data_IF_086140511943
#
_entry.id   IF_086140511943
#
_cell.length_a   1.000
_cell.length_b   1.000
_cell.length_c   1.000
_cell.angle_alpha   90.00
_cell.angle_beta   90.00
_cell.angle_gamma   90.00
#
_symmetry.space_group_name_H-M   'P 1'
#
loop_
_entity.id
_entity.type
_entity.pdbx_description
1 polymer ?
#
# COMPACT_ATOMS: atom_id res chain seq x y z
N UNK A 1 4.09 13.00 12.96
CA UNK A 1 5.19 12.13 12.56
C UNK A 1 5.29 12.71 11.14
N UNK A 2 6.76 13.21 10.50
CA UNK A 2 6.63 13.88 9.69
C UNK A 2 7.17 12.45 8.26
N UNK A 3 6.06 12.40 6.93
CA UNK A 3 6.37 11.11 5.81
C UNK A 3 6.72 12.07 4.71
N UNK A 4 7.53 11.48 4.70
CA UNK A 4 9.05 12.62 3.29
C UNK A 4 8.58 13.83 2.74
N UNK A 5 8.19 15.02 2.74
CA UNK A 5 7.66 16.03 1.63
C UNK A 5 6.61 15.68 1.90
N UNK A 6 5.52 15.20 2.30
CA UNK A 6 4.04 15.00 2.55
C UNK A 6 3.49 16.10 3.42
N UNK A 7 2.48 16.65 3.46
CA UNK A 7 1.64 18.25 4.13
C UNK A 7 0.54 16.56 5.29
N UNK A 8 0.60 17.09 6.06
CA UNK A 8 0.02 16.32 7.37
C UNK A 8 -1.36 16.15 6.87
N UNK A 9 -2.48 16.92 6.51
CA UNK A 9 -3.60 16.86 5.89
C UNK A 9 -3.75 15.74 4.52
N UNK A 10 -2.73 15.77 4.04
CA UNK A 10 -2.57 14.76 2.74
C UNK A 10 -2.17 13.33 3.65
N UNK A 11 -1.28 13.16 4.72
CA UNK A 11 -1.61 11.97 5.26
C UNK A 11 -2.61 11.38 6.04
N UNK A 12 -3.32 11.97 6.43
CA UNK A 12 -4.54 11.64 6.96
C UNK A 12 -5.60 11.58 6.13
N UNK A 13 -5.58 11.95 5.09
CA UNK A 13 -6.49 11.68 3.97
C UNK A 13 -6.30 10.33 3.55
N UNK A 14 -4.97 10.22 3.43
CA UNK A 14 -4.48 8.72 3.33
C UNK A 14 -4.74 7.56 3.90
N UNK A 15 -4.51 8.06 5.06
CA UNK A 15 -4.41 7.10 6.42
C UNK A 15 -6.63 6.82 6.37
N UNK A 16 -7.70 7.31 6.11
CA UNK A 16 -8.61 7.51 6.07
C UNK A 16 -9.23 6.24 5.15
N UNK A 17 -8.75 6.86 3.39
CA UNK A 17 -8.85 5.94 2.51
C UNK A 17 -8.32 5.05 2.15
N UNK A 18 -7.40 4.15 2.86
CA UNK A 18 -6.78 2.76 3.40
C UNK A 18 -7.56 2.66 4.52
N UNK A 19 -8.40 2.83 5.25
CA UNK A 19 -9.21 2.34 6.79
C UNK A 19 -10.01 1.62 5.95
N UNK A 20 -10.68 2.57 5.01
CA UNK A 20 -12.24 2.81 4.12
C UNK A 20 -12.38 1.59 2.86
N UNK A 21 -11.19 1.75 2.34
CA UNK A 21 -10.66 0.78 1.34
C UNK A 21 -11.01 -0.47 1.70
N UNK A 22 -10.56 -0.83 3.32
CA UNK A 22 -10.48 -2.61 3.55
C UNK A 22 -12.12 -2.66 3.81
N UNK A 23 -13.14 -2.03 4.12
CA UNK A 23 -14.54 -2.26 3.52
C UNK A 23 -14.80 -2.96 1.98
N UNK A 24 -13.86 -2.87 0.76
CA UNK A 24 -14.05 -3.45 -0.10
C UNK A 24 -13.41 -4.35 -0.44
N UNK A 25 -13.09 -4.86 0.79
CA UNK A 25 -12.29 -6.28 0.84
C UNK A 25 -13.13 -7.66 0.33
N UNK A 26 -12.73 -8.50 -0.73
CA UNK A 26 -13.17 -9.69 -0.74
C UNK A 26 -12.36 -11.18 -0.24
N UNK A 27 -12.11 -10.98 1.04
CA UNK A 27 -11.65 -12.30 1.58
C UNK A 27 -12.20 -13.13 2.74
N UNK A 28 -13.60 -13.87 1.55
CA UNK A 28 -14.55 -15.15 2.35
C UNK A 28 -13.58 -16.31 2.97
N UNK A 29 -11.87 -16.57 2.58
CA UNK A 29 -11.48 -17.50 3.51
C UNK A 29 -10.58 -17.32 4.32
N UNK A 30 -9.84 -15.78 4.30
CA UNK A 30 -8.92 -15.54 5.45
C UNK A 30 -9.92 -14.86 6.43
N UNK A 31 -11.01 -14.07 6.17
CA UNK A 31 -11.64 -13.10 6.77
C UNK A 31 -10.72 -11.73 7.34
N UNK A 32 -9.58 -12.03 6.80
CA UNK A 32 -8.76 -10.81 6.72
C UNK A 32 -8.76 -9.33 5.75
N UNK A 33 -9.25 -8.35 6.32
CA UNK A 33 -9.24 -7.42 5.12
C UNK A 33 -7.86 -6.30 5.15
N UNK A 34 -7.24 -6.40 3.78
CA UNK A 34 -6.25 -4.77 3.93
C UNK A 34 -7.03 -4.20 2.83
N UNK A 35 -6.44 -2.87 3.07
CA UNK A 35 -6.45 -1.94 2.46
C UNK A 35 -5.35 -1.32 2.33
N UNK A 36 -5.34 -0.37 1.21
CA UNK A 36 -3.99 0.23 0.51
C UNK A 36 -4.62 1.33 -0.27
N UNK A 37 -3.94 2.73 0.28
CA UNK A 37 -3.83 4.26 -0.24
C UNK A 37 -2.98 4.61 -0.89
N UNK A 38 -2.98 5.21 -2.24
CA UNK A 38 -1.59 5.71 -2.90
C UNK A 38 -1.62 7.39 -2.78
N UNK A 39 -0.87 7.97 -2.84
CA UNK A 39 -0.89 9.49 -3.09
C UNK A 39 0.48 9.49 -4.59
N UNK A 40 -0.90 10.09 -5.45
CA UNK A 40 0.23 10.42 -6.66
C UNK A 40 0.84 11.74 -7.14
N UNK A 41 1.61 11.99 -7.87
CA UNK A 41 2.71 13.47 -8.02
C UNK A 41 1.19 14.72 -7.90
N UNK A 42 -0.20 14.20 -8.74
CA UNK A 42 -0.51 15.40 -8.69
C UNK A 42 -1.97 15.09 -7.69
N UNK A 43 -1.73 15.27 -6.64
CA UNK A 43 -2.51 14.86 -5.16
C UNK A 43 -3.46 14.33 -5.29
N UNK A 44 -3.49 12.85 -6.33
CA UNK A 44 -5.08 12.62 -6.31
C UNK A 44 -4.97 11.02 -5.56
N UNK A 45 -5.94 10.76 -4.63
CA UNK A 45 -5.63 9.47 -3.75
C UNK A 45 -6.50 8.24 -4.65
N UNK A 46 -5.41 6.99 -4.80
CA UNK A 46 -6.10 5.95 -5.20
C UNK A 46 -6.03 5.05 -4.36
N UNK A 47 -6.83 4.14 -4.11
CA UNK A 47 -7.49 2.97 -3.24
C UNK A 47 -7.26 1.75 -3.61
N UNK A 48 -6.82 0.46 -3.24
CA UNK A 48 -7.42 -0.58 -3.59
C UNK A 48 -7.48 -1.57 -2.21
N UNK A 49 -7.79 -2.61 -2.22
CA UNK A 49 -8.54 -3.79 -1.42
C UNK A 49 -7.71 -4.90 -2.12
N UNK A 50 -7.77 -5.96 -0.76
CA UNK A 50 -7.42 -7.57 -1.11
C UNK A 50 -8.63 -8.26 -1.90
N UNK A 51 -7.99 -8.79 -2.64
CA UNK A 51 -9.13 -9.80 -3.30
C UNK A 51 -8.38 -11.27 -2.85
N UNK A 52 -9.34 -12.16 -2.77
CA UNK A 52 -9.51 -13.69 -2.74
C UNK A 52 -9.54 -14.82 -3.58
N UNK A 53 -9.53 -15.28 -3.99
CA UNK A 53 -9.72 -16.39 -4.70
C UNK A 53 -9.62 -17.96 -4.46
N UNK A 54 -10.61 -19.00 -4.94
CA UNK A 54 -10.50 -20.14 -4.35
C UNK A 54 -9.22 -20.91 -4.16
N UNK A 55 -8.14 -20.40 -5.80
CA UNK A 55 -7.15 -20.97 -6.13
C UNK A 55 -5.99 -19.70 -5.39
N UNK A 56 -5.51 -19.79 -4.14
CA UNK A 56 -5.27 -18.74 -3.27
C UNK A 56 -3.73 -18.70 -3.94
N UNK A 57 -2.55 -18.91 -4.94
CA UNK A 57 -2.18 -17.73 -5.92
C UNK A 57 -2.37 -17.12 -6.54
N UNK A 58 -4.14 -17.30 -6.92
CA UNK A 58 -4.38 -16.22 -7.24
C UNK A 58 -4.96 -14.90 -6.75
N UNK A 59 -4.82 -14.84 -5.46
CA UNK A 59 -5.40 -13.94 -4.90
C UNK A 59 -4.23 -12.58 -5.09
N UNK A 60 -4.96 -11.16 -5.26
CA UNK A 60 -4.12 -10.12 -5.43
C UNK A 60 -4.17 -9.35 -4.08
N UNK A 61 -3.91 -8.95 -3.46
CA UNK A 61 -2.99 -7.64 -2.41
C UNK A 61 -3.18 -6.75 -2.40
N UNK A 62 -4.03 -5.74 -1.44
CA UNK A 62 -4.61 -4.65 -1.34
C UNK A 62 -3.32 -3.53 -2.36
N UNK A 63 -2.26 -3.54 -1.93
CA UNK A 63 -1.25 -2.96 -2.55
C UNK A 63 -1.52 -2.93 -4.28
N UNK A 64 -1.23 -4.25 -4.27
CA UNK A 64 -1.18 -4.06 -6.20
C UNK A 64 -2.56 -4.17 -6.84
N UNK A 65 -3.61 -4.46 -5.92
CA UNK A 65 -4.91 -3.66 -6.42
C UNK A 65 -5.11 -2.11 -6.72
N UNK A 66 -4.43 -1.20 -5.35
CA UNK A 66 -4.54 -0.02 -5.49
C UNK A 66 -3.11 0.66 -6.72
N UNK A 67 -2.69 -0.17 -7.15
CA UNK A 67 -1.11 0.15 -7.48
C UNK A 67 -1.79 0.36 -9.41
N UNK A 68 -2.69 -1.35 -9.43
CA UNK A 68 -3.04 -1.00 -10.77
C UNK A 68 -4.14 -0.18 -11.04
N UNK A 69 -5.01 0.27 -10.24
CA UNK A 69 -5.29 2.04 -10.18
C UNK A 69 -5.34 2.66 -10.68
N UNK A 70 -3.41 3.00 -10.11
CA UNK A 70 -2.82 4.08 -10.19
C UNK A 70 -2.07 3.88 -11.73
N UNK A 71 -2.04 2.97 -11.89
CA UNK A 71 -1.48 2.68 -13.89
C UNK A 71 -1.90 2.84 -14.61
N UNK A 72 -3.84 2.04 -14.65
CA UNK A 72 -4.58 2.33 -15.74
C UNK A 72 -5.26 3.80 -15.47
N UNK A 73 -4.65 4.14 -14.56
CA UNK A 73 -5.03 6.35 -14.80
C UNK A 73 -4.19 6.57 -15.13
N UNK A 74 -3.02 6.12 -15.99
CA UNK A 74 -1.73 6.31 -16.37
C UNK A 74 -0.91 7.31 -15.90
N UNK A 75 -0.47 7.20 -14.22
CA UNK A 75 0.52 7.30 -13.52
C UNK A 75 1.39 6.45 -13.36
N UNK A 76 2.23 6.39 -14.32
CA UNK A 76 3.39 5.99 -13.40
C UNK A 76 5.03 5.75 -13.01
N UNK A 77 4.67 7.34 -12.49
CA UNK A 77 6.20 7.34 -11.98
C UNK A 77 5.69 8.70 -10.78
N UNK A 78 6.31 9.22 -9.85
CA UNK A 78 6.43 10.29 -9.07
C UNK A 78 5.07 10.26 -7.84
N UNK A 79 5.08 8.96 -7.80
CA UNK A 79 4.08 8.63 -6.62
C UNK A 79 4.86 9.31 -5.01
N UNK A 80 4.03 9.58 -4.17
CA UNK A 80 4.50 10.58 -3.37
C UNK A 80 4.69 9.70 -1.91
N UNK A 81 3.42 8.50 -1.62
CA UNK A 81 3.43 7.72 -0.73
C UNK A 81 2.38 6.48 -0.66
N UNK A 82 2.57 5.46 0.38
CA UNK A 82 1.34 4.58 0.32
C UNK A 82 1.00 4.49 1.42
N UNK A 83 -0.14 4.11 2.38
CA UNK A 83 -0.54 3.64 3.45
C UNK A 83 -1.31 2.05 2.85
N UNK A 84 -1.00 1.31 4.16
CA UNK A 84 -1.79 -0.09 4.24
C UNK A 84 -2.15 0.23 5.47
N UNK A 85 -3.45 -0.70 5.60
CA UNK A 85 -4.12 -1.43 7.11
C UNK A 85 -4.51 -2.52 6.48
N UNK A 86 -4.75 -3.06 7.82
CA UNK A 86 -5.53 -4.48 7.69
C UNK A 86 -6.38 -4.87 8.94
N UNK A 87 -7.06 -5.75 9.05
CA UNK A 87 -7.94 -6.51 10.60
C UNK A 87 -6.91 -6.80 11.52
N UNK A 88 -5.77 -6.02 11.57
CA UNK A 88 -5.09 -6.86 12.80
C UNK A 88 -5.04 -5.39 13.99
N UNK A 89 -5.75 -5.34 15.20
CA UNK A 89 -5.53 -4.23 16.43
C UNK A 89 -4.20 -4.13 16.80
N UNK A 90 -3.24 -4.88 17.25
CA UNK A 90 -2.01 -5.27 17.89
C UNK A 90 -0.62 -4.91 16.34
N UNK A 91 -0.84 -5.33 15.52
CA UNK A 91 0.19 -4.95 14.43
C UNK A 91 -0.71 -4.69 13.16
N UNK A 92 0.41 -3.90 13.13
CA UNK A 92 0.57 -3.20 11.72
C UNK A 92 1.10 -4.15 10.71
N UNK A 93 -0.16 -3.91 9.78
CA UNK A 93 0.31 -5.01 8.84
C UNK A 93 1.07 -4.02 7.49
N UNK A 94 2.14 -5.09 6.87
CA UNK A 94 3.55 -5.12 6.27
C UNK A 94 3.44 -5.36 5.22
N UNK A 95 3.68 -5.41 3.91
CA UNK A 95 3.47 -5.42 2.51
C UNK A 95 4.48 -6.60 2.70
N UNK A 96 3.68 -8.33 1.70
CA UNK A 96 4.32 -9.04 1.13
C UNK A 96 5.20 -9.27 0.37
N UNK A 97 6.29 -10.20 0.22
CA UNK A 97 7.26 -10.17 -0.41
C UNK A 97 7.16 -9.89 -2.10
N UNK A 98 6.26 -10.07 -2.72
CA UNK A 98 5.48 -9.84 -4.08
C UNK A 98 5.19 -8.24 -3.86
N UNK A 99 4.52 -7.88 -2.73
CA UNK A 99 4.27 -6.53 -3.24
C UNK A 99 5.37 -5.69 -2.75
N UNK A 100 6.46 -6.11 -2.31
CA UNK A 100 7.42 -5.27 -1.76
C UNK A 100 8.47 -4.95 -3.55
N UNK A 101 8.30 -6.42 -3.90
CA UNK A 101 9.31 -6.76 -5.63
C UNK A 101 8.30 -5.66 -6.66
N UNK A 102 6.73 -5.78 -6.49
CA UNK A 102 6.05 -5.32 -7.69
C UNK A 102 6.44 -3.43 -7.12
N UNK A 103 5.82 -3.06 -5.80
CA UNK A 103 6.25 -1.83 -5.90
C UNK A 103 7.38 -0.98 -6.31
N UNK A 104 8.85 -1.72 -5.81
CA UNK A 104 10.08 -1.05 -6.26
C UNK A 104 10.18 -0.96 -8.03
N UNK A 105 9.14 -1.44 -8.68
CA UNK A 105 9.25 -1.03 -10.02
C UNK A 105 8.75 0.38 -10.03
N UNK A 106 7.85 0.65 -9.33
CA UNK A 106 7.40 2.20 -9.95
C UNK A 106 8.02 3.48 -8.98
N UNK A 107 8.56 2.79 -7.69
CA UNK A 107 8.73 4.08 -7.08
C UNK A 107 10.54 3.87 -6.66
N UNK A 108 10.87 4.89 -6.28
CA UNK A 108 12.82 5.56 -5.76
C UNK A 108 12.51 4.40 -4.33
N UNK A 109 14.10 4.52 -3.75
CA UNK A 109 13.98 4.13 -2.33
C UNK A 109 13.80 4.68 -1.40
N UNK A 110 13.37 6.12 -1.35
CA UNK A 110 13.45 6.61 -0.23
C UNK A 110 11.67 6.70 -0.36
N UNK A 111 11.07 6.08 -1.22
CA UNK A 111 9.07 6.20 -1.01
C UNK A 111 8.73 5.75 0.19
N UNK A 112 8.09 6.50 1.24
CA UNK A 112 7.49 6.09 2.30
C UNK A 112 6.55 5.40 1.92
N UNK A 113 6.31 3.92 2.87
CA UNK A 113 5.01 3.02 2.98
C UNK A 113 5.09 3.19 4.50
N UNK A 114 3.74 3.56 4.87
CA UNK A 114 3.03 3.65 6.00
C UNK A 114 2.37 2.64 6.26
N UNK A 115 2.91 1.83 7.65
CA UNK A 115 1.96 0.58 7.76
C UNK A 115 0.96 1.05 8.63
N UNK A 116 -0.23 0.80 9.10
CA UNK A 116 -1.29 0.64 10.09
C UNK A 116 -1.51 -0.32 10.79
N UNK A 117 -2.21 -0.12 12.04
CA UNK A 117 -3.28 -1.43 12.56
C UNK A 117 -4.65 -1.06 11.84
N UNK A 118 -5.53 -1.93 12.38
CA UNK A 118 -7.36 -1.96 12.20
C UNK A 118 -7.73 -0.43 12.58
N UNK A 119 -7.29 -0.06 13.36
CA UNK A 119 -7.92 1.77 14.10
C UNK A 119 -7.31 2.28 13.59
N UNK A 120 -5.94 2.72 13.15
CA UNK A 120 -5.11 3.75 12.74
C UNK A 120 -3.96 4.21 13.84
N UNK A 121 -4.70 3.67 14.98
CA UNK A 121 -4.15 4.14 16.53
C UNK A 121 -2.59 3.51 16.26
N UNK A 122 -1.73 2.78 16.01
CA UNK A 122 -0.87 2.53 15.76
C UNK A 122 -0.02 2.45 14.16
N UNK A 123 0.76 3.05 14.03
CA UNK A 123 1.57 3.45 12.60
C UNK A 123 3.31 3.52 12.81
N UNK A 124 3.20 2.46 11.55
CA UNK A 124 4.98 2.36 10.64
C UNK A 124 5.07 3.06 10.22
N UNK A 125 6.49 3.88 9.69
CA UNK A 125 6.97 4.49 8.41
C UNK A 125 8.07 3.23 8.28
N UNK A 126 8.30 2.92 7.19
CA UNK A 126 9.80 2.52 6.48
C UNK A 126 9.52 2.80 4.71
N UNK A 127 10.60 3.12 4.63
CA UNK A 127 11.17 3.34 3.07
C UNK A 127 10.95 2.22 2.23
N UNK A 128 10.83 2.39 0.95
CA UNK A 128 10.92 1.00 -0.04
C UNK A 128 12.61 0.23 0.34
N UNK A 129 13.46 1.27 0.46
CA UNK A 129 14.89 0.43 0.55
C UNK A 129 15.02 -0.03 1.80
N UNK A 130 14.47 -0.05 3.12
CA UNK A 130 13.85 -0.93 4.15
C UNK A 130 13.46 -1.73 3.81
N UNK A 131 12.30 -1.54 3.37
CA UNK A 131 11.27 -2.90 3.09
C UNK A 131 11.97 -4.32 1.97
N UNK A 132 13.26 -3.81 1.32
CA UNK A 132 13.48 -4.37 0.26
C UNK A 132 14.95 -3.93 -0.42
N UNK A 133 15.89 -4.35 0.70
CA UNK A 133 16.99 -3.99 0.75
C UNK A 133 17.45 -4.45 -0.66
N UNK A 134 17.53 -6.01 -0.71
CA UNK A 134 18.21 -6.55 -2.02
C UNK A 134 17.09 -6.97 -3.02
N UNK A 135 16.98 -6.20 -4.14
CA UNK A 135 16.30 -6.59 -5.09
C UNK A 135 16.42 -7.43 -6.52
N UNK A 136 15.62 -7.50 -7.56
CA UNK A 136 15.40 -7.74 -8.71
C UNK A 136 15.72 -6.67 -9.57
N UNK A 137 16.59 -6.51 -10.28
CA UNK A 137 16.78 -5.63 -11.02
C UNK A 137 16.55 -6.05 -13.06
N UNK A 138 16.06 -4.78 -13.62
CA UNK A 138 16.01 -5.30 -14.94
C UNK A 138 18.11 -5.23 -15.28
N UNK A 139 18.26 -6.51 -15.84
CA UNK A 139 19.93 -6.61 -16.06
C UNK A 139 20.22 -6.54 -17.49
N UNK A 140 19.00 -6.17 -18.83
CA UNK A 140 19.21 -6.16 -19.70
C UNK A 140 19.33 -4.44 -20.25
#
# INVERSE_FOLDING_TARGET
MKVGGIEDRQLEALKRAALKACELSYSPYSHFRVGCSILTNNDVIFTGANVENASYSNCICAERSAMIQVLMAGHRSGWKCMVICGDSEDQCVSPCGVCRQFINEFVVKDFPIVMLNSTGSRSKVMTMGELLPWLLVHLI
#
